data_IF_501453897361
#
_entry.id   IF_501453897361
#
_cell.length_a   1.000
_cell.length_b   1.000
_cell.length_c   1.000
_cell.angle_alpha   90.00
_cell.angle_beta   90.00
_cell.angle_gamma   90.00
#
_symmetry.space_group_name_H-M   'P 1'
#
loop_
_entity.id
_entity.type
_entity.pdbx_description
1 polymer ?
#
# COMPACT_ATOMS: atom_id res chain seq x y z
N UNK A 1 8.91 -12.60 3.26
CA UNK A 1 9.48 -13.77 3.42
C UNK A 1 9.15 -14.71 4.58
N UNK A 2 8.82 -13.78 5.58
CA UNK A 2 9.17 -14.36 6.97
C UNK A 2 7.50 -14.46 7.30
N UNK A 3 6.56 -13.64 6.91
CA UNK A 3 4.85 -13.16 7.06
C UNK A 3 4.40 -15.11 6.24
N UNK A 4 5.34 -15.00 5.17
CA UNK A 4 4.58 -15.78 4.15
C UNK A 4 4.83 -17.39 4.66
N UNK A 5 5.96 -17.34 5.31
CA UNK A 5 6.55 -18.83 6.13
C UNK A 5 5.83 -19.19 7.36
N UNK A 6 5.10 -18.06 8.16
CA UNK A 6 3.93 -18.00 8.71
C UNK A 6 3.13 -18.97 8.47
N UNK A 7 2.29 -17.95 7.32
CA UNK A 7 0.96 -18.23 7.22
C UNK A 7 0.60 -19.60 6.46
N UNK A 8 1.97 -19.93 5.92
CA UNK A 8 2.44 -21.55 5.11
C UNK A 8 2.52 -22.61 6.61
N UNK A 9 2.63 -22.15 7.60
CA UNK A 9 3.37 -23.38 8.77
C UNK A 9 1.92 -23.64 9.28
N UNK A 10 1.36 -22.59 9.27
CA UNK A 10 -0.08 -23.26 10.03
C UNK A 10 -1.32 -23.19 9.20
N UNK A 11 -1.26 -23.06 7.72
CA UNK A 11 -2.13 -23.70 6.91
C UNK A 11 -1.73 -24.72 6.14
N UNK A 12 -0.51 -25.07 5.62
CA UNK A 12 -0.03 -26.28 4.95
C UNK A 12 -0.34 -25.60 3.36
N UNK A 13 -0.74 -24.31 3.12
CA UNK A 13 -1.37 -23.99 1.45
C UNK A 13 -0.71 -22.80 0.89
N UNK A 14 -0.52 -22.78 0.04
CA UNK A 14 -0.27 -21.73 -1.00
C UNK A 14 -1.27 -20.99 -1.66
N UNK A 15 -2.08 -21.72 -1.51
CA UNK A 15 -3.72 -21.20 -2.21
C UNK A 15 -4.69 -20.17 -1.41
N UNK A 16 -4.67 -18.83 -1.31
CA UNK A 16 -5.51 -18.36 -1.33
C UNK A 16 -6.90 -18.87 -0.58
N UNK A 17 -7.41 -19.57 -1.68
CA UNK A 17 -9.30 -19.67 -1.47
C UNK A 17 -9.08 -21.24 0.09
N UNK A 18 -8.05 -21.63 -0.10
CA UNK A 18 -7.53 -22.95 0.90
C UNK A 18 -7.35 -22.32 2.04
N UNK A 19 -6.52 -21.20 2.31
CA UNK A 19 -6.19 -20.21 3.03
C UNK A 19 -7.02 -19.85 3.71
N UNK A 20 -8.56 -19.50 3.60
CA UNK A 20 -9.50 -18.91 3.88
C UNK A 20 -10.55 -19.73 4.41
N UNK A 21 -10.65 -20.81 4.04
CA UNK A 21 -11.43 -22.04 4.52
C UNK A 21 -10.47 -22.70 6.13
N UNK A 22 -9.19 -22.45 6.17
CA UNK A 22 -8.41 -22.96 7.42
C UNK A 22 -8.03 -22.06 8.73
N UNK A 23 -8.58 -21.05 8.01
CA UNK A 23 -8.97 -20.01 9.58
C UNK A 23 -8.71 -20.02 11.13
N UNK A 24 -9.72 -20.92 11.10
CA UNK A 24 -10.47 -21.31 12.40
C UNK A 24 -9.81 -21.86 13.49
N UNK A 25 -8.33 -22.39 13.29
CA UNK A 25 -7.81 -23.59 14.45
C UNK A 25 -6.52 -22.76 14.39
N UNK A 26 -5.68 -20.70 13.99
CA UNK A 26 -4.50 -20.98 14.70
C UNK A 26 -4.60 -18.94 14.73
N UNK A 27 -5.84 -18.64 14.66
CA UNK A 27 -6.37 -16.73 13.99
C UNK A 27 -5.21 -16.21 14.69
N UNK A 28 -4.67 -16.05 16.13
CA UNK A 28 -3.54 -15.15 16.02
C UNK A 28 -2.34 -15.41 15.74
N UNK A 29 -1.91 -16.71 15.47
CA UNK A 29 -0.49 -16.91 14.20
C UNK A 29 -0.86 -16.36 12.71
N UNK A 30 -1.63 -16.82 12.10
CA UNK A 30 -2.15 -16.32 11.07
C UNK A 30 -2.09 -14.51 11.03
N UNK A 31 -2.63 -13.95 12.07
CA UNK A 31 -2.59 -12.70 12.13
C UNK A 31 -1.14 -12.24 12.35
N UNK A 32 -0.42 -12.58 13.21
CA UNK A 32 1.23 -12.19 13.15
C UNK A 32 1.70 -12.33 11.47
N UNK A 33 1.84 -13.51 10.70
CA UNK A 33 1.98 -13.46 9.64
C UNK A 33 1.31 -12.44 8.47
N UNK A 34 0.36 -11.73 8.59
CA UNK A 34 -0.74 -10.94 7.93
C UNK A 34 0.01 -9.60 8.37
N UNK A 35 0.74 -9.17 9.82
CA UNK A 35 1.14 -8.21 9.79
C UNK A 35 2.77 -7.73 9.27
N UNK A 36 3.32 -9.05 9.08
CA UNK A 36 4.79 -9.20 8.76
C UNK A 36 4.59 -8.72 6.70
N UNK A 37 3.84 -9.12 6.27
CA UNK A 37 3.23 -9.20 5.37
C UNK A 37 2.92 -7.67 4.86
N UNK A 38 1.76 -6.95 5.53
CA UNK A 38 1.48 -5.54 5.69
C UNK A 38 2.68 -4.77 5.87
N UNK A 39 3.43 -5.16 6.71
CA UNK A 39 4.51 -4.35 6.57
C UNK A 39 5.49 -4.51 5.77
N UNK A 40 5.72 -5.65 4.90
CA UNK A 40 6.59 -5.38 3.58
C UNK A 40 5.63 -4.66 2.65
N UNK A 41 4.90 -5.22 2.58
CA UNK A 41 3.79 -4.31 1.36
C UNK A 41 3.56 -3.00 1.86
N UNK A 42 3.69 -2.27 2.84
CA UNK A 42 3.49 -1.04 2.95
C UNK A 42 5.10 -0.47 3.00
N UNK A 43 5.90 -1.00 3.11
CA UNK A 43 7.49 -0.79 2.38
C UNK A 43 7.26 -0.30 0.74
N UNK A 44 6.81 -1.10 0.57
CA UNK A 44 6.73 -1.21 -1.38
C UNK A 44 6.18 -0.09 -2.03
N UNK A 45 4.95 0.11 -1.01
CA UNK A 45 4.11 1.50 -1.11
C UNK A 45 4.40 2.13 -1.15
N UNK A 46 5.27 2.84 0.08
CA UNK A 46 5.95 3.67 0.78
C UNK A 46 5.38 4.95 1.60
N UNK A 47 3.77 3.92 2.27
CA UNK A 47 3.34 3.91 3.33
C UNK A 47 4.14 4.83 4.61
N UNK A 48 3.65 5.63 5.43
CA UNK A 48 4.30 5.81 6.66
C UNK A 48 3.86 4.70 7.74
N UNK A 49 4.65 4.77 8.54
CA UNK A 49 6.22 5.17 8.75
C UNK A 49 7.19 4.34 7.80
N UNK A 50 7.19 4.08 6.61
CA UNK A 50 8.23 2.76 6.05
C UNK A 50 8.37 3.53 4.59
N UNK A 51 8.04 4.70 4.77
CA UNK A 51 8.08 5.71 3.64
C UNK A 51 9.82 6.21 3.43
N UNK A 52 10.69 6.03 4.19
CA UNK A 52 11.70 7.08 4.29
C UNK A 52 13.13 6.75 2.92
N UNK A 53 12.62 5.56 2.24
CA UNK A 53 13.68 5.58 0.92
C UNK A 53 12.87 6.29 -0.07
N UNK A 54 11.93 6.44 -0.05
CA UNK A 54 11.05 7.39 -1.16
C UNK A 54 11.58 8.34 -1.41
N UNK A 55 11.86 9.42 -0.94
CA UNK A 55 12.08 11.00 -1.02
C UNK A 55 13.75 10.52 -2.01
N UNK A 56 14.31 10.22 -1.10
CA UNK A 56 16.39 9.56 -1.40
C UNK A 56 15.65 9.15 -2.96
N UNK A 57 15.48 7.93 -3.12
CA UNK A 57 15.41 7.32 -4.26
C UNK A 57 14.96 8.35 -5.12
N UNK A 58 13.99 9.17 -5.09
CA UNK A 58 13.27 9.50 -6.38
C UNK A 58 14.11 11.25 -6.44
N UNK A 59 15.22 11.58 -5.23
CA UNK A 59 15.71 12.76 -5.58
C UNK A 59 17.15 11.89 -6.77
N UNK A 60 17.50 10.99 -5.60
CA UNK A 60 18.90 10.11 -7.10
C UNK A 60 18.51 9.96 -8.13
N UNK A 61 17.29 9.62 -9.23
CA UNK A 61 17.33 9.19 -9.81
C UNK A 61 16.94 10.53 -10.97
N UNK A 62 17.20 9.68 -12.20
CA UNK A 62 16.77 10.34 -13.23
C UNK A 62 15.36 10.78 -13.54
N UNK A 63 14.51 11.85 -14.36
CA UNK A 63 13.85 12.25 -14.02
C UNK A 63 12.47 11.44 -14.70
N UNK A 64 12.98 10.29 -15.92
CA UNK A 64 12.03 9.72 -16.80
C UNK A 64 11.75 8.10 -15.48
N UNK A 65 12.97 8.04 -14.96
CA UNK A 65 13.10 6.67 -13.79
C UNK A 65 12.16 7.15 -12.57
N UNK A 66 12.28 8.37 -12.02
CA UNK A 66 11.09 8.82 -11.17
C UNK A 66 9.89 8.76 -11.48
N UNK A 67 9.27 9.11 -12.58
CA UNK A 67 7.99 8.74 -13.01
C UNK A 67 7.78 7.29 -13.26
N UNK A 68 8.08 6.43 -13.64
CA UNK A 68 8.01 5.12 -13.43
C UNK A 68 8.02 4.38 -11.97
N UNK A 69 8.84 4.80 -11.13
CA UNK A 69 8.49 4.66 -9.84
C UNK A 69 7.66 5.36 -8.70
N UNK A 70 7.00 6.31 -9.59
CA UNK A 70 5.99 7.23 -8.88
C UNK A 70 4.47 6.22 -9.55
N UNK A 71 4.54 5.42 -10.32
CA UNK A 71 3.20 5.01 -10.71
C UNK A 71 3.41 3.33 -10.99
N UNK A 72 3.75 2.95 -11.42
CA UNK A 72 3.83 1.36 -12.01
C UNK A 72 4.07 0.48 -10.59
N UNK A 73 5.47 0.80 -9.64
CA UNK A 73 5.44 0.03 -8.98
C UNK A 73 3.96 0.19 -7.59
N UNK A 74 3.53 1.26 -7.43
CA UNK A 74 2.59 1.56 -6.62
C UNK A 74 1.15 0.81 -7.09
N UNK A 75 0.97 0.81 -8.19
CA UNK A 75 0.03 0.43 -8.46
C UNK A 75 -0.48 -1.19 -8.60
N UNK A 76 0.61 -1.56 -8.79
CA UNK A 76 1.37 -3.32 -8.56
C UNK A 76 0.79 -3.92 -7.48
N UNK A 77 1.55 -3.24 -6.72
CA UNK A 77 1.68 -3.45 -5.46
C UNK A 77 0.48 -3.21 -4.01
N UNK A 78 -0.49 -2.28 -5.05
CA UNK A 78 -1.91 -2.09 -4.32
C UNK A 78 -2.86 -2.96 -4.78
N UNK A 79 -2.63 -3.34 -5.98
CA UNK A 79 -3.20 -4.27 -6.50
C UNK A 79 -3.07 -5.87 -5.69
N UNK A 80 -1.72 -6.37 -5.59
CA UNK A 80 -1.36 -7.50 -4.89
C UNK A 80 -1.78 -7.29 -3.54
N UNK A 81 -1.90 -5.87 -2.64
CA UNK A 81 -2.12 -5.48 -1.40
C UNK A 81 -3.89 -6.20 -1.31
N UNK A 82 -5.01 -5.29 -2.22
CA UNK A 82 -6.10 -5.71 -1.99
C UNK A 82 -6.52 -6.68 -1.76
N UNK A 83 -5.76 -7.59 -3.33
CA UNK A 83 -5.88 -8.99 -3.19
C UNK A 83 -5.64 -10.19 -2.33
N UNK A 84 -4.25 -9.42 -1.54
CA UNK A 84 -4.06 -10.71 -0.35
C UNK A 84 -5.13 -10.29 0.92
N UNK A 85 -5.50 -8.88 0.89
CA UNK A 85 -6.46 -8.77 2.13
C UNK A 85 -7.85 -9.47 1.73
N UNK A 86 -8.68 -9.26 0.84
CA UNK A 86 -9.93 -9.72 0.45
C UNK A 86 -10.13 -10.65 -0.11
N UNK A 87 -9.12 -11.41 -0.29
CA UNK A 87 -9.54 -12.90 -0.96
C UNK A 87 -9.21 -13.96 0.44
N UNK A 88 -7.95 -14.31 0.72
CA UNK A 88 -7.90 -15.08 1.77
C UNK A 88 -8.54 -14.14 3.38
N UNK A 89 -8.32 -13.33 3.53
CA UNK A 89 -7.86 -12.46 4.96
C UNK A 89 -9.34 -11.75 5.57
N UNK A 90 -10.08 -12.05 4.26
CA UNK A 90 -11.68 -10.88 4.41
C UNK A 90 -12.47 -11.32 5.81
N UNK A 91 -12.27 -12.45 6.18
CA UNK A 91 -12.93 -12.98 7.77
C UNK A 91 -12.26 -12.12 9.08
N UNK A 92 -10.84 -11.45 8.99
CA UNK A 92 -9.80 -11.11 9.67
C UNK A 92 -9.80 -10.08 9.77
N UNK A 93 -10.88 -9.40 9.53
CA UNK A 93 -10.80 -7.69 9.00
C UNK A 93 -10.63 -6.69 10.64
N UNK A 94 -11.04 -6.72 11.26
CA UNK A 94 -11.09 -6.64 12.42
C UNK A 94 -9.36 -6.14 13.11
N UNK A 95 -8.88 -7.40 12.66
CA UNK A 95 -7.36 -7.21 13.30
C UNK A 95 -6.73 -6.42 11.90
N UNK A 96 -6.97 -6.68 10.61
CA UNK A 96 -5.91 -5.48 10.07
C UNK A 96 -6.30 -4.70 9.48
N UNK A 97 -7.99 -3.82 9.94
CA UNK A 97 -8.53 -3.21 9.57
C UNK A 97 -8.05 -1.72 9.82
N UNK A 98 -7.72 -2.01 11.52
CA UNK A 98 -7.16 -0.86 12.47
C UNK A 98 -5.46 -0.46 12.02
N UNK A 99 -4.76 -1.05 11.58
CA UNK A 99 -3.31 -0.65 11.03
C UNK A 99 -3.60 -0.04 9.82
N UNK A 100 -4.62 -0.66 9.24
CA UNK A 100 -4.48 0.31 7.63
C UNK A 100 -5.02 1.52 8.19
N UNK A 101 -6.06 1.58 9.00
CA UNK A 101 -6.90 3.06 9.78
C UNK A 101 -5.24 4.16 9.53
N UNK A 102 -4.62 3.46 10.70
CA UNK A 102 -3.72 3.96 11.82
C UNK A 102 -2.25 4.35 9.81
N UNK A 103 -2.01 3.44 9.22
CA UNK A 103 -0.98 3.51 7.76
C UNK A 103 -1.58 4.32 6.82
N UNK A 104 -2.76 4.73 7.00
CA UNK A 104 -3.63 5.64 5.97
C UNK A 104 -3.34 7.10 6.70
N UNK A 105 -4.30 7.80 7.92
CA UNK A 105 -4.03 8.80 8.73
C UNK A 105 -2.36 9.30 8.72
N UNK A 106 -1.56 8.05 9.15
CA UNK A 106 -0.03 8.68 9.30
C UNK A 106 0.30 9.10 8.01
N UNK A 107 0.25 8.54 6.57
CA UNK A 107 0.62 8.77 5.00
C UNK A 107 0.27 9.87 4.96
N UNK A 108 -1.53 10.56 5.18
CA UNK A 108 -2.18 11.67 4.56
C UNK A 108 -1.39 12.44 5.52
N UNK A 109 -1.03 12.96 6.84
CA UNK A 109 -0.70 13.47 7.66
C UNK A 109 0.61 13.81 7.25
N UNK A 110 1.53 13.09 7.36
CA UNK A 110 2.89 13.09 7.03
C UNK A 110 3.38 14.22 5.89
N UNK A 111 2.44 12.80 4.85
CA UNK A 111 3.08 13.78 3.05
C UNK A 111 2.55 14.65 3.03
N UNK A 112 1.53 15.32 3.78
CA UNK A 112 0.63 16.78 3.53
C UNK A 112 2.10 17.46 3.98
N UNK A 113 2.45 17.80 5.35
CA UNK A 113 3.64 18.41 6.57
C UNK A 113 4.76 18.31 5.32
N UNK A 114 5.70 17.52 5.58
CA UNK A 114 6.36 16.62 4.59
C UNK A 114 6.58 17.56 3.60
N UNK A 115 5.44 17.58 2.34
CA UNK A 115 5.61 18.51 1.26
C UNK A 115 5.76 19.53 1.61
N UNK A 116 5.25 20.50 2.42
CA UNK A 116 5.22 21.99 2.37
C UNK A 116 6.65 22.63 2.95
N UNK A 117 7.47 21.69 3.37
CA UNK A 117 8.84 22.33 3.61
C UNK A 117 9.34 22.15 2.34
N UNK A 118 9.34 21.46 1.34
CA UNK A 118 10.31 20.77 0.44
C UNK A 118 10.69 22.27 -0.68
N UNK A 119 11.66 22.50 -1.04
CA UNK A 119 12.38 23.25 -2.16
C UNK A 119 12.97 22.46 -3.20
N UNK A 120 12.88 20.58 -3.35
CA UNK A 120 13.33 20.37 -4.17
C UNK A 120 11.96 19.18 -5.08
N UNK A 121 12.13 19.78 -6.39
CA UNK A 121 10.97 19.45 -7.31
C UNK A 121 10.40 17.92 -6.58
N UNK A 122 11.69 17.33 -6.98
CA UNK A 122 11.51 15.67 -6.64
C UNK A 122 11.05 15.06 -5.46
N UNK A 123 12.11 15.65 -4.57
CA UNK A 123 11.22 15.63 -2.98
C UNK A 123 9.95 15.55 -2.82
N UNK A 124 9.70 17.21 -3.62
CA UNK A 124 7.44 17.30 -3.44
C UNK A 124 7.02 16.25 -3.99
N UNK A 125 7.45 15.67 -4.91
CA UNK A 125 6.70 14.90 -6.40
C UNK A 125 6.25 13.36 -4.90
N UNK A 126 8.28 13.60 -4.43
CA UNK A 126 7.72 11.88 -3.77
C UNK A 126 6.74 11.97 -2.25
N UNK A 127 6.88 13.01 -1.26
CA UNK A 127 5.59 13.11 -0.38
C UNK A 127 4.90 13.45 -0.73
N UNK A 128 4.31 14.38 -2.12
CA UNK A 128 2.68 14.29 -2.59
C UNK A 128 2.17 12.75 -2.54
N UNK A 129 3.08 11.72 -3.34
CA UNK A 129 3.10 10.39 -3.59
C UNK A 129 2.64 9.92 -2.32
N UNK A 130 3.22 10.11 -1.54
CA UNK A 130 3.00 9.26 0.29
C UNK A 130 1.86 9.55 0.58
N UNK A 131 1.31 11.13 0.52
CA UNK A 131 -0.08 11.02 0.72
C UNK A 131 -1.18 10.46 -0.06
N UNK A 132 -1.33 10.34 -1.17
CA UNK A 132 -2.14 10.06 -2.36
C UNK A 132 -2.03 8.36 -1.93
N UNK A 133 -0.52 7.72 -1.99
CA UNK A 133 -1.12 6.48 -0.99
C UNK A 133 -1.86 5.97 0.33
N UNK A 134 -1.49 7.11 0.91
CA UNK A 134 -2.90 7.57 2.17
C UNK A 134 -3.92 7.40 1.93
N UNK A 135 -4.27 8.25 0.78
CA UNK A 135 -6.19 8.14 0.50
C UNK A 135 -6.39 6.88 -0.55
N UNK A 136 -5.22 6.21 -1.13
CA UNK A 136 -5.80 4.50 -1.61
C UNK A 136 -5.50 3.43 -0.23
N UNK A 137 -4.89 3.79 0.86
CA UNK A 137 -5.25 3.39 2.07
C UNK A 137 -6.43 3.40 2.48
N UNK A 138 -6.96 4.52 2.53
CA UNK A 138 -8.31 4.68 3.62
C UNK A 138 -9.59 3.93 2.74
N UNK A 139 -9.62 4.10 1.39
CA UNK A 139 -10.18 3.03 0.94
C UNK A 139 -10.03 1.33 1.49
N UNK A 140 -9.09 1.07 1.00
CA UNK A 140 -8.77 -0.38 1.15
C UNK A 140 -9.08 -0.80 2.58
N UNK A 141 -8.73 -0.08 3.35
CA UNK A 141 -9.44 0.22 4.85
C UNK A 141 -10.75 -0.05 5.22
N UNK A 142 -11.88 0.80 4.70
CA UNK A 142 -12.71 0.14 5.21
C UNK A 142 -13.80 -1.47 4.82
N UNK A 143 -12.71 -2.33 4.27
CA UNK A 143 -13.48 -3.73 3.94
C UNK A 143 -14.58 -3.44 3.41
N UNK A 144 -14.94 -2.60 2.31
CA UNK A 144 -16.25 -3.14 1.35
C UNK A 144 -15.85 -2.93 0.41
N UNK A 145 -16.40 -3.81 -0.63
CA UNK A 145 -16.39 -3.87 -2.53
C UNK A 145 -16.29 -2.37 -3.04
N UNK A 146 -17.12 -1.56 -2.23
CA UNK A 146 -17.54 0.03 -2.74
C UNK A 146 -15.90 1.09 -2.18
N UNK A 147 -15.33 0.93 -1.14
CA UNK A 147 -13.66 1.21 -1.09
C UNK A 147 -13.11 1.07 -1.51
N UNK A 148 -13.13 -0.88 -2.24
CA UNK A 148 -12.26 -1.52 -3.12
C UNK A 148 -12.30 -0.72 -4.28
N UNK A 149 -13.16 -0.77 -4.73
CA UNK A 149 -13.47 -0.01 -5.78
C UNK A 149 -12.89 1.51 -6.23
N UNK A 150 -13.35 1.94 -5.06
CA UNK A 150 -13.15 3.57 -5.19
C UNK A 150 -11.62 3.93 -5.30
N UNK A 151 -10.60 2.86 -4.40
CA UNK A 151 -9.40 3.33 -4.16
C UNK A 151 -8.90 2.46 -5.33
N UNK A 152 -8.95 2.19 -6.61
CA UNK A 152 -8.64 1.81 -7.63
C UNK A 152 -8.92 2.33 -8.39
N UNK A 153 -10.05 3.00 -8.58
CA UNK A 153 -10.86 4.23 -9.40
C UNK A 153 -9.38 5.63 -9.26
N UNK A 154 -9.32 5.94 -7.83
CA UNK A 154 -8.36 7.11 -7.36
C UNK A 154 -7.19 6.71 -8.30
N UNK A 155 -6.27 5.74 -7.91
CA UNK A 155 -5.34 5.08 -8.64
C UNK A 155 -4.96 5.67 -9.85
N UNK A 156 -6.09 4.68 -10.89
CA UNK A 156 -6.04 4.91 -12.18
C UNK A 156 -6.35 6.13 -12.51
N UNK A 157 -7.34 7.56 -11.88
CA UNK A 157 -7.31 8.47 -12.23
C UNK A 157 -6.11 9.31 -11.97
N UNK A 158 -5.00 9.16 -10.82
CA UNK A 158 -3.97 9.62 -10.59
C UNK A 158 -2.84 9.53 -11.56
N UNK A 159 -2.82 8.23 -11.86
CA UNK A 159 -2.02 7.97 -13.33
C UNK A 159 -2.49 8.60 -14.27
N UNK A 160 -3.62 8.91 -14.73
CA UNK A 160 -3.86 9.84 -15.78
C UNK A 160 -3.97 11.31 -15.74
N UNK A 161 -3.52 11.57 -14.39
CA UNK A 161 -3.65 13.30 -14.72
C UNK A 161 -2.61 13.53 -14.36
N UNK A 162 -1.28 12.69 -13.91
CA UNK A 162 0.07 12.36 -14.12
C UNK A 162 0.83 12.32 -15.32
N UNK A 163 -0.06 11.64 -16.55
CA UNK A 163 0.38 11.28 -17.34
C UNK A 163 0.03 12.90 -18.49
N UNK A 164 -1.14 13.12 -18.02
CA UNK A 164 -1.38 14.50 -19.14
C UNK A 164 -0.54 15.49 -18.46
N UNK A 165 0.02 15.53 -17.55
CA UNK A 165 0.93 16.36 -17.19
C UNK A 165 2.51 16.46 -18.14
N UNK A 166 3.34 15.67 -18.40
CA UNK A 166 4.20 15.03 -19.32
C UNK A 166 4.10 15.82 -20.53
N UNK A 167 2.75 15.27 -20.71
CA UNK A 167 2.10 15.96 -22.62
C UNK A 167 2.60 17.73 -22.50
N UNK A 168 2.46 18.52 -21.78
CA UNK A 168 2.76 19.60 -21.76
C UNK A 168 3.96 20.11 -21.42
N UNK A 169 4.98 19.45 -21.33
CA UNK A 169 6.79 19.84 -21.05
C UNK A 169 7.37 19.41 -21.67
#
# INVERSE_FOLDING_TARGET
MYGCSLIYGFTGSTNFNVIANQLGSSEYAITFGIVFILVGLAFKISAVPFHMWAPDVYEGSPTSVTLFFTMVPKVAALTVFIRFLYVPFLNLIDQWQMILIFLSIASMLFGAIAAIGQTNLKRLVAYSSIGHVGYALAGVATGTNEGMQSSVIYIICLLYTSDAADDWS
#
